data_IF_853441203360
#
_entry.id   IF_853441203360
#
_cell.length_a   1.000
_cell.length_b   1.000
_cell.length_c   1.000
_cell.angle_alpha   90.00
_cell.angle_beta   90.00
_cell.angle_gamma   90.00
#
_symmetry.space_group_name_H-M   'P 1'
#
loop_
_entity.id
_entity.type
_entity.pdbx_description
1 polymer ?
#
# COMPACT_ATOMS: atom_id res chain seq x y z
N UNK A 1 -6.37 29.82 -12.74
CA UNK A 1 -6.54 28.18 -12.68
C UNK A 1 -6.41 28.24 -11.04
N UNK A 2 -7.73 27.83 -10.12
CA UNK A 2 -7.35 27.47 -9.28
C UNK A 2 -6.81 26.20 -8.72
N UNK A 3 -5.27 26.59 -7.96
CA UNK A 3 -3.95 26.31 -7.81
C UNK A 3 -4.18 24.81 -7.68
N UNK A 4 -3.29 24.13 -8.17
CA UNK A 4 -3.06 22.91 -8.20
C UNK A 4 -2.68 22.54 -7.01
N UNK A 5 -2.98 21.50 -5.86
CA UNK A 5 -2.76 21.20 -4.82
C UNK A 5 -1.55 20.42 -4.65
N UNK A 6 -0.48 21.64 -4.61
CA UNK A 6 0.81 20.21 -4.04
C UNK A 6 0.76 19.37 -3.13
N UNK A 7 0.34 18.27 -3.34
CA UNK A 7 0.48 17.35 -1.85
C UNK A 7 2.21 16.73 -1.79
N UNK A 8 2.60 16.28 -0.80
CA UNK A 8 3.49 15.03 -0.56
C UNK A 8 3.11 13.50 -0.85
N UNK A 9 3.98 12.89 -1.33
CA UNK A 9 3.65 11.21 -1.50
C UNK A 9 3.45 10.36 -0.25
N UNK A 10 3.88 11.13 0.73
CA UNK A 10 3.49 10.06 1.85
C UNK A 10 2.19 10.75 2.37
N UNK A 11 1.49 11.79 2.16
CA UNK A 11 0.21 12.36 2.77
C UNK A 11 -1.05 11.46 1.75
N UNK A 12 -0.45 11.14 0.29
CA UNK A 12 -1.24 10.43 -0.33
C UNK A 12 -1.52 9.03 0.53
N UNK A 13 -0.20 8.19 0.11
CA UNK A 13 -0.07 7.27 1.14
C UNK A 13 -0.61 6.92 2.30
N UNK A 14 -0.97 7.73 3.09
CA UNK A 14 -0.98 7.40 4.67
C UNK A 14 -2.43 7.33 4.70
N UNK A 15 -3.80 8.03 3.62
CA UNK A 15 -4.82 8.29 3.95
C UNK A 15 -5.99 6.88 3.28
N UNK A 16 -5.06 6.47 1.70
CA UNK A 16 -5.69 5.30 1.14
C UNK A 16 -4.83 5.29 -0.12
N UNK A 17 -3.55 4.41 0.07
CA UNK A 17 -2.45 3.57 -0.60
C UNK A 17 -2.99 3.35 -1.93
N UNK A 18 -4.27 2.20 -2.38
CA UNK A 18 -4.85 1.59 -3.04
C UNK A 18 -4.94 2.62 -4.32
N UNK A 19 -5.74 3.96 -3.46
CA UNK A 19 -6.56 5.29 -4.31
C UNK A 19 -5.17 6.20 -4.74
N UNK A 20 -4.15 6.16 -4.27
CA UNK A 20 -2.75 6.97 -4.43
C UNK A 20 -2.20 5.92 -5.14
N UNK A 21 -2.44 4.69 -5.83
CA UNK A 21 -1.81 4.27 -6.36
C UNK A 21 -2.16 4.25 -7.69
N UNK A 22 -4.03 4.12 -8.23
CA UNK A 22 -5.03 4.24 -9.26
C UNK A 22 -4.31 6.23 -9.76
N UNK A 23 -4.51 7.00 -8.83
CA UNK A 23 -4.38 8.15 -9.00
C UNK A 23 -2.99 8.57 -9.83
N UNK A 24 -2.03 8.26 -9.23
CA UNK A 24 -0.15 8.38 -9.33
C UNK A 24 -0.27 7.98 -10.52
N UNK A 25 0.01 6.51 -10.50
CA UNK A 25 0.39 5.77 -11.48
C UNK A 25 -0.64 4.60 -12.69
N UNK A 26 -2.02 5.14 -12.47
CA UNK A 26 -2.80 4.79 -13.40
C UNK A 26 -2.85 2.72 -13.21
N UNK A 27 -2.69 2.66 -11.69
CA UNK A 27 -2.54 1.06 -11.18
C UNK A 27 -3.53 0.55 -10.82
N UNK A 28 -4.16 0.17 -10.97
CA UNK A 28 -5.35 -1.03 -9.86
C UNK A 28 -4.28 -2.06 -8.84
N UNK A 29 -3.76 -2.00 -8.03
CA UNK A 29 -3.13 -3.54 -7.32
C UNK A 29 -4.44 -4.69 -7.33
N UNK A 30 -3.75 -5.66 -8.18
CA UNK A 30 -3.92 -6.71 -8.30
C UNK A 30 -4.13 -7.45 -7.04
N UNK A 31 -5.11 -8.70 -6.88
CA UNK A 31 -4.95 -9.37 -5.96
C UNK A 31 -4.01 -10.11 -5.53
N UNK A 32 -2.95 -10.44 -6.42
CA UNK A 32 -1.34 -10.41 -5.87
C UNK A 32 -0.48 -9.17 -5.88
N UNK A 33 -1.05 -8.10 -4.79
CA UNK A 33 -0.07 -7.07 -5.09
C UNK A 33 0.60 -7.58 -3.53
N UNK A 34 1.91 -6.54 -3.62
CA UNK A 34 2.95 -7.05 -2.53
C UNK A 34 2.40 -6.96 -1.48
N UNK A 35 1.34 -5.65 -1.01
CA UNK A 35 0.80 -5.34 -0.01
C UNK A 35 -0.45 -6.49 0.29
N UNK A 36 -1.03 -6.95 -0.27
CA UNK A 36 -2.06 -8.44 -0.35
C UNK A 36 -1.43 -9.76 -0.10
N UNK A 37 -0.57 -9.47 -0.70
CA UNK A 37 0.94 -10.98 0.01
C UNK A 37 0.89 -10.83 1.55
N UNK A 38 1.52 -9.70 1.91
CA UNK A 38 2.13 -8.93 3.19
C UNK A 38 0.57 -9.43 4.13
N UNK A 39 0.08 -8.40 3.88
CA UNK A 39 -1.45 -8.68 4.42
C UNK A 39 -2.04 -10.32 4.54
N UNK A 40 -2.07 -11.08 4.13
CA UNK A 40 -2.86 -12.75 4.18
C UNK A 40 -1.60 -13.58 4.49
N UNK A 41 -0.38 -13.48 3.75
CA UNK A 41 0.06 -14.72 3.56
C UNK A 41 1.36 -14.39 4.32
N UNK A 42 2.43 -13.17 4.16
CA UNK A 42 3.22 -12.76 4.83
C UNK A 42 3.55 -12.67 6.23
N UNK A 43 1.95 -12.08 6.81
CA UNK A 43 1.68 -12.85 8.12
C UNK A 43 1.73 -14.00 8.46
N UNK A 44 1.29 -14.94 7.61
CA UNK A 44 0.90 -16.78 8.09
C UNK A 44 2.65 -17.14 8.10
N UNK A 45 3.44 -16.60 6.70
CA UNK A 45 4.86 -16.95 7.00
C UNK A 45 5.80 -16.79 8.23
N UNK A 46 5.77 -15.56 8.46
CA UNK A 46 6.45 -14.88 9.18
C UNK A 46 6.27 -15.52 11.19
N UNK A 47 4.67 -15.78 11.42
CA UNK A 47 4.43 -16.77 12.43
C UNK A 47 5.11 -17.90 12.34
N UNK A 48 4.98 -18.62 11.01
CA UNK A 48 5.47 -20.00 10.56
C UNK A 48 6.74 -20.04 11.28
N UNK A 49 7.77 -19.11 10.45
CA UNK A 49 9.52 -19.03 10.83
C UNK A 49 9.76 -18.24 12.11
N UNK A 50 8.52 -18.36 13.26
CA UNK A 50 8.94 -17.97 14.73
C UNK A 50 9.02 -16.05 14.73
N UNK A 51 8.86 -14.95 14.12
CA UNK A 51 9.72 -14.05 13.47
C UNK A 51 8.13 -13.58 14.34
N UNK A 52 8.92 -12.92 15.68
CA UNK A 52 8.19 -12.05 16.46
C UNK A 52 8.22 -11.13 15.98
N UNK A 53 7.27 -9.86 15.44
CA UNK A 53 6.70 -9.43 14.92
C UNK A 53 6.14 -8.23 16.22
N UNK A 54 6.75 -7.49 17.11
CA UNK A 54 6.01 -6.62 17.87
C UNK A 54 4.71 -5.44 17.35
#
# INVERSE_FOLDING_TARGET
MPGKKERGLWELYENDPERADADLWDRTPGGMSRRGFLEKSGWALALAVGAHIP
#
